data_IF_833225927887
#
_entry.id   IF_833225927887
#
_cell.length_a   1.000
_cell.length_b   1.000
_cell.length_c   1.000
_cell.angle_alpha   90.00
_cell.angle_beta   90.00
_cell.angle_gamma   90.00
#
_symmetry.space_group_name_H-M   'P 1'
#
loop_
_entity.id
_entity.type
_entity.pdbx_description
1 polymer ?
#
# COMPACT_ATOMS: atom_id res chain seq x y z
N UNK A 1 -6.90 -15.21 -5.69
CA UNK A 1 -7.65 -14.68 -7.27
C UNK A 1 -7.08 -14.08 -8.06
N UNK A 2 -7.51 -14.38 -8.93
CA UNK A 2 -6.79 -14.21 -10.41
C UNK A 2 -7.07 -12.68 -10.60
N UNK A 3 -6.48 -11.42 -10.68
CA UNK A 3 -6.64 -9.99 -10.99
C UNK A 3 -7.68 -9.94 -12.54
N UNK A 4 -8.83 -9.20 -12.08
CA UNK A 4 -9.49 -9.11 -13.84
C UNK A 4 -10.11 -7.48 -13.63
N UNK A 5 -8.70 -7.09 -14.65
CA UNK A 5 -9.50 -5.53 -14.83
C UNK A 5 -10.91 -5.01 -15.30
N UNK A 6 -11.58 -6.12 -16.00
CA UNK A 6 -13.25 -5.88 -16.68
C UNK A 6 -13.57 -5.60 -15.86
N UNK A 7 -13.56 -6.68 -14.61
CA UNK A 7 -14.45 -7.43 -13.32
C UNK A 7 -14.43 -6.14 -12.46
N UNK A 8 -13.40 -5.58 -12.47
CA UNK A 8 -13.00 -4.79 -11.74
C UNK A 8 -13.51 -3.23 -12.03
N UNK A 9 -13.92 -2.78 -13.40
CA UNK A 9 -14.23 -1.62 -13.62
C UNK A 9 -15.69 -2.39 -13.69
N UNK A 10 -16.21 -2.82 -13.50
CA UNK A 10 -17.91 -3.67 -13.14
C UNK A 10 -17.95 -3.37 -11.77
N UNK A 11 -17.50 -3.61 -11.20
CA UNK A 11 -17.63 -3.74 -9.78
C UNK A 11 -17.54 -2.04 -9.01
N UNK A 12 -16.88 -1.55 -9.47
CA UNK A 12 -16.16 0.19 -9.41
C UNK A 12 -17.71 0.44 -9.38
N UNK A 13 -17.66 0.60 -10.85
CA UNK A 13 -19.14 1.09 -11.15
C UNK A 13 -20.58 0.56 -10.30
N UNK A 14 -20.63 -1.14 -10.22
CA UNK A 14 -21.69 -0.95 -9.05
C UNK A 14 -21.83 -0.34 -7.98
N UNK A 15 -20.50 -0.06 -7.32
CA UNK A 15 -20.18 0.42 -6.23
C UNK A 15 -20.96 1.67 -6.45
N UNK A 16 -20.49 2.79 -7.32
CA UNK A 16 -20.69 4.30 -7.37
C UNK A 16 -22.69 4.14 -7.53
N UNK A 17 -23.11 2.77 -8.42
CA UNK A 17 -24.86 3.49 -8.85
C UNK A 17 -25.55 2.93 -7.09
N UNK A 18 -24.78 1.80 -6.24
CA UNK A 18 -25.44 2.10 -5.28
C UNK A 18 -25.26 3.46 -4.26
N UNK A 19 -23.90 3.85 -4.35
CA UNK A 19 -23.79 5.09 -3.43
C UNK A 19 -24.62 6.33 -3.98
N UNK A 20 -25.07 6.24 -5.42
CA UNK A 20 -25.47 7.34 -5.79
C UNK A 20 -27.29 6.99 -5.59
N UNK A 21 -27.93 6.14 -5.13
CA UNK A 21 -28.87 5.54 -4.62
C UNK A 21 -29.22 6.29 -2.90
N UNK A 22 -27.76 6.39 -2.68
CA UNK A 22 -27.61 6.29 -1.33
C UNK A 22 -27.81 5.13 -0.49
N UNK A 23 -27.30 3.63 -0.87
CA UNK A 23 -27.28 2.18 -0.68
C UNK A 23 -26.28 2.31 -0.40
N UNK A 24 -26.03 1.30 0.78
CA UNK A 24 -24.45 0.62 0.87
C UNK A 24 -24.41 -0.46 -0.02
N UNK A 25 -23.29 -0.71 -0.80
CA UNK A 25 -22.88 -1.43 -1.49
C UNK A 25 -22.54 -3.13 -1.03
N UNK A 26 -21.58 -2.78 0.46
CA UNK A 26 -21.81 -4.05 1.37
C UNK A 26 -22.77 -4.82 1.74
N UNK A 27 -23.93 -3.78 2.02
CA UNK A 27 -25.46 -4.55 2.64
C UNK A 27 -26.26 -5.17 1.63
N UNK A 28 -25.93 -4.32 0.38
CA UNK A 28 -26.93 -4.70 -0.93
C UNK A 28 -26.31 -6.06 -1.61
N UNK A 29 -24.98 -6.20 -1.46
CA UNK A 29 -23.97 -7.26 -1.76
C UNK A 29 -22.89 -7.00 -1.73
N UNK A 30 -23.01 -8.24 -0.15
CA UNK A 30 -21.55 -8.40 0.51
C UNK A 30 -20.69 -9.03 -0.71
N UNK A 31 -20.89 -10.21 -1.10
CA UNK A 31 -19.84 -10.57 -1.76
C UNK A 31 -19.00 -9.96 -3.32
N UNK A 32 -20.11 -9.75 -3.88
CA UNK A 32 -19.40 -8.33 -4.61
C UNK A 32 -18.44 -7.04 -4.00
N UNK A 33 -18.90 -6.73 -2.92
CA UNK A 33 -18.58 -5.92 -2.03
C UNK A 33 -16.51 -6.26 -1.47
N UNK A 34 -16.74 -7.61 -1.30
CA UNK A 34 -15.81 -7.87 -0.79
C UNK A 34 -14.86 -8.57 -1.49
N UNK A 35 -14.89 -9.01 -3.30
CA UNK A 35 -14.49 -8.87 -4.31
C UNK A 35 -13.83 -7.43 -4.62
N UNK A 36 -14.98 -6.41 -4.68
CA UNK A 36 -14.46 -4.95 -5.08
C UNK A 36 -12.90 -4.90 -4.16
N UNK A 37 -13.19 -4.69 -2.38
CA UNK A 37 -12.13 -4.84 -2.00
C UNK A 37 -10.95 -5.66 -2.18
N UNK A 38 -10.89 -7.01 -2.39
CA UNK A 38 -9.66 -7.45 -3.30
C UNK A 38 -8.96 -7.00 -4.35
N UNK A 39 -9.44 -6.42 -5.23
CA UNK A 39 -9.30 -5.94 -6.50
C UNK A 39 -8.65 -4.41 -5.80
N UNK A 40 -9.38 -3.89 -5.12
CA UNK A 40 -8.36 -2.55 -4.65
C UNK A 40 -7.38 -2.86 -4.03
N UNK A 41 -7.15 -3.46 -3.11
CA UNK A 41 -5.91 -4.52 -2.12
C UNK A 41 -4.91 -4.38 -3.21
N UNK A 42 -5.13 -5.12 -4.49
CA UNK A 42 -4.30 -5.51 -5.53
C UNK A 42 -3.43 -4.50 -6.38
N UNK A 43 -4.11 -3.44 -6.30
CA UNK A 43 -3.90 -2.34 -7.05
C UNK A 43 -3.18 -1.17 -5.86
N UNK A 44 -3.71 -1.25 -5.04
CA UNK A 44 -2.89 -0.44 -3.39
C UNK A 44 -1.80 -1.13 -3.51
N UNK A 45 -1.31 -2.96 -3.65
CA UNK A 45 0.02 -3.33 -3.59
C UNK A 45 1.25 -2.83 -4.52
N UNK A 46 0.40 -3.33 -5.76
CA UNK A 46 0.64 -2.79 -6.90
C UNK A 46 1.45 -1.50 -7.09
N UNK A 47 0.66 -0.25 -6.57
CA UNK A 47 1.17 0.99 -6.58
C UNK A 47 2.33 1.18 -5.56
N UNK A 48 2.28 0.28 -4.44
CA UNK A 48 3.65 0.36 -3.33
C UNK A 48 4.55 -0.31 -3.93
N UNK A 49 4.52 -1.48 -4.81
CA UNK A 49 5.36 -1.95 -5.35
C UNK A 49 6.52 -1.05 -6.78
N UNK A 50 5.89 -0.03 -7.02
CA UNK A 50 5.88 0.92 -7.90
C UNK A 50 7.00 2.15 -7.89
N UNK A 51 6.58 2.09 -6.47
CA UNK A 51 7.25 3.23 -5.47
C UNK A 51 8.59 2.51 -4.16
N UNK A 52 8.64 1.33 -4.59
CA UNK A 52 9.71 0.65 -3.84
C UNK A 52 10.95 1.29 -3.53
N UNK A 53 11.90 1.81 -4.80
CA UNK A 53 12.64 2.63 -4.41
C UNK A 53 12.91 3.57 -3.67
N UNK A 54 11.30 4.67 -3.25
CA UNK A 54 11.36 5.83 -2.70
C UNK A 54 11.52 4.99 -1.17
N UNK A 55 10.93 3.77 -0.77
CA UNK A 55 11.06 3.00 0.56
C UNK A 55 12.27 2.36 0.77
N UNK A 56 13.38 2.43 -0.48
CA UNK A 56 14.47 1.76 0.10
C UNK A 56 15.49 2.72 0.17
N UNK A 57 15.19 3.96 -0.35
CA UNK A 57 16.00 5.27 -0.10
C UNK A 57 15.69 5.90 1.08
N UNK A 58 14.54 5.71 1.72
CA UNK A 58 13.97 6.20 3.46
C UNK A 58 14.99 5.38 4.45
N UNK A 59 15.19 4.24 4.27
CA UNK A 59 15.16 2.76 4.85
C UNK A 59 17.00 2.88 4.99
N UNK A 60 17.78 3.32 3.57
CA UNK A 60 18.57 3.95 3.82
C UNK A 60 19.50 4.90 4.84
N UNK A 61 18.89 6.06 4.48
CA UNK A 61 18.72 7.66 4.90
C UNK A 61 18.83 6.85 7.00
N UNK A 62 17.73 6.78 7.35
CA UNK A 62 17.49 5.94 8.25
C UNK A 62 19.15 4.77 9.06
N UNK A 63 19.25 4.06 8.30
CA UNK A 63 20.08 3.03 9.19
C UNK A 63 21.46 3.54 8.62
N UNK A 64 21.36 4.32 8.10
CA UNK A 64 22.92 5.36 7.76
C UNK A 64 23.22 6.78 8.85
N UNK A 65 21.86 6.64 9.55
CA UNK A 65 22.04 7.42 10.54
C UNK A 65 22.14 9.06 9.86
N UNK A 66 21.59 9.06 8.71
CA UNK A 66 21.07 10.85 8.01
C UNK A 66 19.92 11.20 8.18
N UNK A 67 18.90 10.60 8.91
CA UNK A 67 17.91 11.01 9.76
C UNK A 67 17.61 10.47 10.90
N UNK A 68 17.07 11.30 12.08
CA UNK A 68 16.58 9.95 13.21
C UNK A 68 15.21 9.76 12.98
N UNK A 69 14.84 9.12 14.34
CA UNK A 69 13.61 7.98 14.15
C UNK A 69 12.44 9.07 13.85
N UNK A 70 12.54 9.92 14.49
CA UNK A 70 11.32 11.25 14.61
C UNK A 70 11.28 11.63 13.35
N UNK A 71 12.12 12.28 12.47
CA UNK A 71 12.14 12.40 11.22
C UNK A 71 11.69 11.23 9.62
N UNK A 72 12.31 10.06 10.22
CA UNK A 72 12.36 8.60 9.67
C UNK A 72 11.03 8.42 9.49
N UNK A 73 10.31 8.12 10.57
CA UNK A 73 8.36 8.29 10.85
C UNK A 73 7.94 9.24 10.34
N UNK A 74 8.45 10.87 9.94
CA UNK A 74 7.17 11.63 9.70
C UNK A 74 7.31 11.18 8.08
N UNK A 75 8.58 11.23 7.65
CA UNK A 75 8.61 11.03 6.48
C UNK A 75 7.89 9.27 5.62
N UNK A 76 7.82 8.19 6.58
CA UNK A 76 7.21 6.89 6.40
C UNK A 76 5.96 7.85 6.41
N UNK A 77 5.11 8.44 7.81
CA UNK A 77 3.81 8.82 7.24
C UNK A 77 3.14 9.61 5.74
N UNK A 78 4.08 10.70 5.24
CA UNK A 78 4.09 11.45 4.44
C UNK A 78 4.33 10.62 3.17
N UNK A 79 5.20 9.49 3.31
CA UNK A 79 4.80 8.43 1.91
C UNK A 79 4.08 7.50 1.96
N UNK A 80 3.16 7.14 2.94
CA UNK A 80 2.03 6.72 2.79
C UNK A 80 1.27 7.25 2.38
N UNK A 81 0.47 8.39 2.82
CA UNK A 81 -0.35 9.55 2.47
C UNK A 81 -0.23 9.35 0.77
N UNK A 82 0.73 9.70 -0.02
CA UNK A 82 1.13 10.04 -1.08
C UNK A 82 0.94 9.02 -1.62
N UNK A 83 0.97 7.79 -1.20
CA UNK A 83 0.75 6.30 -1.83
C UNK A 83 -0.48 6.26 -1.96
N UNK A 84 -1.41 6.58 -0.61
CA UNK A 84 -3.26 6.49 -0.79
C UNK A 84 -3.76 7.38 -1.80
N UNK A 85 -2.85 8.49 -2.21
CA UNK A 85 -3.41 9.33 -2.74
C UNK A 85 -3.42 8.63 -4.41
N UNK A 86 -2.00 8.32 -4.76
CA UNK A 86 -2.05 7.71 -5.76
C UNK A 86 -3.16 6.40 -6.38
N UNK A 87 -3.11 5.23 -5.87
CA UNK A 87 -4.27 4.51 -5.18
C UNK A 87 -5.45 5.17 -5.56
N UNK A 88 -6.31 6.30 -4.95
CA UNK A 88 -7.14 7.08 -4.81
C UNK A 88 -7.49 7.23 -6.73
N UNK A 89 -6.74 8.03 -6.77
CA UNK A 89 -5.96 8.41 -8.78
C UNK A 89 -6.30 7.40 -9.71
N UNK A 90 -5.65 6.47 -9.15
CA UNK A 90 -5.58 5.10 -10.17
C UNK A 90 -6.65 4.58 -10.33
N UNK A 91 -7.47 4.27 -9.11
CA UNK A 91 -8.98 3.91 -9.42
C UNK A 91 -9.85 4.78 -10.35
N UNK A 92 -9.71 5.78 -9.87
CA UNK A 92 -10.89 7.21 -10.62
C UNK A 92 -10.18 6.28 -12.03
N UNK A 93 -9.12 6.56 -12.52
CA UNK A 93 -8.72 6.45 -14.04
C UNK A 93 -9.21 5.21 -14.89
N UNK A 94 -9.12 4.17 -13.58
CA UNK A 94 -9.48 2.66 -14.19
C UNK A 94 -10.90 2.68 -14.81
N UNK A 95 -11.80 3.21 -13.32
CA UNK A 95 -13.06 3.29 -13.31
C UNK A 95 -13.54 4.09 -15.11
N UNK A 96 -12.59 4.94 -15.17
CA UNK A 96 -13.39 6.02 -16.64
C UNK A 96 -12.32 5.44 -17.60
N UNK A 97 -12.11 4.10 -17.71
CA UNK A 97 -11.23 3.16 -18.51
C UNK A 97 -10.00 3.98 -18.98
N UNK A 98 -9.21 4.84 -18.70
CA UNK A 98 -8.45 5.11 -19.24
C UNK A 98 -7.61 4.57 -18.92
N UNK A 99 -7.37 3.48 -18.09
CA UNK A 99 -6.29 2.85 -18.14
C UNK A 99 -6.24 1.26 -18.96
N UNK A 100 -5.05 0.81 -19.88
CA UNK A 100 -5.07 -0.59 -20.38
C UNK A 100 -4.36 -1.42 -19.85
N UNK A 101 -4.35 -3.09 -19.82
CA UNK A 101 -3.75 -4.11 -19.56
C UNK A 101 -3.30 -4.04 -18.12
N UNK A 102 -3.88 -3.49 -17.48
CA UNK A 102 -3.64 -3.35 -15.65
C UNK A 102 -3.34 -4.98 -15.09
N UNK A 103 -2.17 -5.81 -14.87
CA UNK A 103 -1.34 -6.61 -14.17
C UNK A 103 -1.01 -5.92 -13.11
N UNK A 104 -1.09 -6.83 -12.05
CA UNK A 104 -0.69 -6.01 -10.45
C UNK A 104 0.95 -7.24 -10.66
N UNK A 105 2.28 -6.62 -10.13
CA UNK A 105 3.47 -7.25 -10.06
C UNK A 105 3.15 -8.64 -9.01
N UNK A 106 3.24 -9.56 -8.81
CA UNK A 106 2.91 -10.83 -8.21
C UNK A 106 4.13 -10.65 -7.30
N UNK A 107 4.97 -10.02 -6.99
CA UNK A 107 6.11 -9.82 -6.12
C UNK A 107 5.28 -8.54 -5.20
N UNK A 108 4.70 -7.47 -5.60
CA UNK A 108 3.91 -6.31 -5.08
C UNK A 108 3.37 -6.88 -3.24
N UNK A 109 2.67 -7.81 -3.25
CA UNK A 109 2.33 -8.50 -1.76
C UNK A 109 3.40 -8.70 -0.67
N UNK A 110 4.48 -9.01 -0.82
CA UNK A 110 5.64 -9.24 -0.04
C UNK A 110 5.80 -7.95 0.53
N UNK A 111 5.98 -6.94 -0.09
CA UNK A 111 6.01 -5.50 -0.29
C UNK A 111 5.21 -4.84 0.85
N UNK A 112 4.08 -5.01 0.10
CA UNK A 112 2.72 -4.40 1.03
C UNK A 112 2.86 -4.78 2.63
N UNK A 113 3.08 -6.29 3.17
CA UNK A 113 3.19 -7.35 4.13
C UNK A 113 4.24 -6.22 4.51
N UNK A 114 5.40 -6.21 4.32
CA UNK A 114 6.49 -5.08 4.83
C UNK A 114 6.27 -3.94 4.93
N UNK A 115 5.50 -3.02 4.56
CA UNK A 115 4.86 -2.14 4.48
C UNK A 115 3.88 -1.39 5.63
N UNK A 116 3.06 -2.42 5.64
CA UNK A 116 2.42 -2.44 6.66
C UNK A 116 3.18 -2.99 7.89
N UNK A 117 3.79 -3.55 8.39
CA UNK A 117 4.93 -3.55 9.55
C UNK A 117 5.78 -2.64 9.60
N UNK A 118 6.14 -2.18 8.76
CA UNK A 118 6.82 -0.37 9.02
C UNK A 118 5.60 0.51 9.58
N UNK A 119 4.75 0.50 9.07
CA UNK A 119 3.70 1.58 9.43
C UNK A 119 3.54 1.73 11.05
N UNK A 120 3.17 -0.04 11.44
CA UNK A 120 2.96 0.13 13.20
C UNK A 120 3.87 0.06 13.57
N UNK A 121 4.89 -0.23 13.46
CA UNK A 121 6.26 0.60 13.98
C UNK A 121 6.38 1.66 13.83
N UNK A 122 6.27 2.51 13.15
CA UNK A 122 6.25 4.07 13.21
C UNK A 122 5.04 4.96 14.14
N UNK A 123 3.96 4.31 14.31
CA UNK A 123 2.57 4.33 15.00
C UNK A 123 3.21 4.69 16.32
N UNK A 124 3.87 3.46 16.84
CA UNK A 124 4.04 2.85 18.07
C UNK A 124 5.34 3.89 18.45
N UNK A 125 6.54 4.39 17.71
CA UNK A 125 7.10 5.02 17.76
C UNK A 125 6.60 6.60 18.31
N UNK A 126 5.69 6.77 17.83
CA UNK A 126 5.10 7.91 18.14
C UNK A 126 4.38 7.70 19.76
N UNK A 127 4.34 6.90 20.43
CA UNK A 127 3.30 6.99 21.61
C UNK A 127 4.37 6.22 22.64
N UNK A 128 5.64 5.48 22.54
CA UNK A 128 6.52 5.22 23.87
C UNK A 128 7.79 4.41 23.17
N UNK A 129 8.24 4.51 22.14
CA UNK A 129 9.41 3.64 21.93
C UNK A 129 10.59 4.08 22.16
N UNK A 130 11.58 3.25 22.96
CA UNK A 130 13.09 3.23 23.45
C UNK A 130 13.65 3.41 21.57
N UNK A 131 13.93 4.47 21.36
CA UNK A 131 15.25 4.31 20.67
C UNK A 131 15.81 3.32 20.00
N UNK A 132 16.63 2.79 20.76
CA UNK A 132 17.10 2.03 20.59
C UNK A 132 16.01 0.06 19.84
N UNK A 133 15.56 0.24 20.64
CA UNK A 133 14.43 -1.23 20.03
C UNK A 133 14.26 -0.56 18.77
N UNK A 134 13.44 0.22 18.33
CA UNK A 134 12.98 0.65 17.38
C UNK A 134 14.18 0.48 16.22
N UNK A 135 15.21 1.04 16.43
CA UNK A 135 16.69 1.30 15.36
C UNK A 135 16.85 -0.21 15.07
N UNK A 136 17.23 -0.87 16.05
CA UNK A 136 17.27 -2.36 16.11
C UNK A 136 15.92 -3.41 15.14
N UNK A 137 14.73 -3.12 15.30
CA UNK A 137 13.78 -3.16 14.51
C UNK A 137 13.68 -3.23 12.68
N UNK A 138 13.81 -1.74 13.11
CA UNK A 138 14.37 -1.20 11.55
C UNK A 138 15.17 -1.97 10.93
N UNK A 139 16.52 -1.95 11.21
CA UNK A 139 18.00 -2.45 10.67
C UNK A 139 17.20 -3.76 10.17
N UNK A 140 17.02 -4.65 11.33
CA UNK A 140 16.08 -5.96 10.37
C UNK A 140 15.75 -6.32 9.80
N UNK A 141 14.41 -5.28 9.77
CA UNK A 141 12.96 -5.42 8.50
C UNK A 141 14.07 -4.84 7.11
N UNK A 142 15.08 -3.59 7.02
CA UNK A 142 15.54 -3.41 6.04
C UNK A 142 16.74 -4.65 5.51
N UNK A 143 16.76 -5.13 6.39
CA UNK A 143 17.75 -6.30 5.50
C UNK A 143 16.76 -7.63 4.71
N UNK A 144 15.47 -7.96 5.82
CA UNK A 144 14.79 -8.48 5.29
C UNK A 144 14.18 -8.07 3.70
N UNK A 145 13.93 -6.35 4.28
CA UNK A 145 13.35 -5.99 2.92
C UNK A 145 14.52 -6.12 1.48
N UNK A 146 15.82 -5.73 1.74
CA UNK A 146 16.67 -5.90 0.61
C UNK A 146 16.62 -7.77 0.35
N UNK A 147 16.92 -8.33 1.02
CA UNK A 147 16.44 -9.58 0.46
C UNK A 147 15.30 -10.56 -0.02
N UNK A 148 14.27 -9.78 -0.07
CA UNK A 148 13.27 -9.88 -0.46
C UNK A 148 13.15 -9.11 -2.36
N UNK A 149 13.69 -8.07 -2.09
CA UNK A 149 13.71 -7.59 -3.30
C UNK A 149 14.57 -7.97 -4.14
N UNK A 150 15.61 -8.77 -3.79
CA UNK A 150 17.14 -9.51 -4.50
C UNK A 150 16.71 -10.79 -5.06
N UNK A 151 15.72 -11.47 -4.29
CA UNK A 151 15.10 -12.84 -5.11
C UNK A 151 14.19 -12.91 -6.26
N UNK A 152 14.64 -12.90 -6.93
CA UNK A 152 14.27 -12.98 -8.23
C UNK A 152 13.75 -14.34 -8.18
#
# INVERSE_FOLDING_TARGET
>A
MTYNQQRHIQLLKRSQDFKNQGKSFYKESPEESLELSSYNVAVEQNIFWQQRYKVDELMQDFVNKKIDGQEFCDRVFGLRRNLMIACDQFLVQLGAKEVTDFQPDPRSKKLSDFLDGLFCYCDDFMEDYENDQFSNAMQNGFLNFQKALNKE
#
